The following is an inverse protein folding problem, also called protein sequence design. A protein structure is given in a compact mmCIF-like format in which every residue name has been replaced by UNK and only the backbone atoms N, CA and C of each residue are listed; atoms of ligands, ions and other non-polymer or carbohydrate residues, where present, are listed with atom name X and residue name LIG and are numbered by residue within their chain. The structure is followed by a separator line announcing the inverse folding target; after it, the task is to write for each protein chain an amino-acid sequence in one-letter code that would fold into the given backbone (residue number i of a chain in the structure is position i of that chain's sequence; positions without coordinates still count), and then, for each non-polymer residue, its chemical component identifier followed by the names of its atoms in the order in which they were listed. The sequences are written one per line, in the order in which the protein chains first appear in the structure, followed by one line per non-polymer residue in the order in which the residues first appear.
data_IF_817566984154
#
_entry.id   IF_817566984154
#
_cell.length_a   1.000
_cell.length_b   1.000
_cell.length_c   1.000
_cell.angle_alpha   90.00
_cell.angle_beta   90.00
_cell.angle_gamma   90.00
#
_symmetry.space_group_name_H-M   'P 1'
#
loop_
_entity.id
_entity.type
_entity.pdbx_description
1 polymer ?
#
# COMPACT_ATOMS: atom_id res chain seq x y z
N UNK A 1 4.96 -20.46 -13.92
CA UNK A 1 4.50 -19.61 -13.45
C UNK A 1 4.28 -18.44 -14.09
N UNK A 2 2.85 -17.55 -14.50
CA UNK A 2 3.11 -16.40 -15.71
C UNK A 2 3.30 -15.30 -15.01
N UNK A 3 4.43 -15.12 -14.02
CA UNK A 3 4.51 -13.83 -13.63
C UNK A 3 6.03 -13.25 -14.25
N UNK A 4 5.49 -12.11 -14.79
CA UNK A 4 6.82 -11.41 -15.07
C UNK A 4 7.47 -10.19 -14.23
N UNK A 5 8.73 -9.65 -13.85
CA UNK A 5 8.96 -9.02 -13.21
C UNK A 5 10.00 -7.66 -14.50
N UNK A 6 9.25 -6.61 -14.11
CA UNK A 6 10.25 -5.02 -14.51
C UNK A 6 11.03 -4.77 -13.18
N UNK A 7 12.57 -4.47 -13.21
CA UNK A 7 13.38 -3.75 -12.22
C UNK A 7 13.27 -2.36 -12.11
N UNK A 8 13.06 -1.91 -11.56
CA UNK A 8 13.08 -0.16 -11.87
C UNK A 8 14.90 -0.06 -11.92
N UNK A 9 16.00 -0.77 -12.36
CA UNK A 9 17.11 -0.31 -12.50
C UNK A 9 18.04 0.65 -11.05
N UNK A 10 18.85 1.13 -11.64
CA UNK A 10 19.71 1.96 -11.17
C UNK A 10 19.33 3.31 -11.61
N UNK A 11 18.70 4.37 -10.34
CA UNK A 11 18.28 5.44 -11.06
C UNK A 11 19.36 6.27 -10.39
N UNK A 12 19.89 7.24 -10.78
CA UNK A 12 20.98 8.62 -10.42
C UNK A 12 19.70 9.55 -10.31
N UNK A 13 19.06 10.20 -10.85
CA UNK A 13 18.23 11.07 -10.24
C UNK A 13 16.74 11.44 -10.74
N UNK A 14 15.82 11.65 -10.58
CA UNK A 14 14.68 11.88 -11.03
C UNK A 14 13.83 11.10 -10.96
N UNK A 15 13.48 10.54 -10.28
CA UNK A 15 12.02 9.47 -10.16
C UNK A 15 10.61 9.95 -10.08
N UNK A 16 10.45 11.56 -9.71
CA UNK A 16 9.54 12.01 -9.93
C UNK A 16 9.22 12.17 -11.52
N UNK A 17 10.20 12.96 -12.29
CA UNK A 17 9.99 13.24 -13.67
C UNK A 17 9.68 11.81 -13.92
N UNK A 18 10.26 11.06 -13.82
CA UNK A 18 9.82 9.29 -14.48
C UNK A 18 8.68 8.80 -14.45
N UNK A 19 8.12 9.55 -13.36
CA UNK A 19 6.56 8.78 -12.36
C UNK A 19 5.37 9.85 -13.16
N UNK A 20 5.76 10.73 -13.61
CA UNK A 20 5.13 11.73 -14.23
C UNK A 20 4.93 12.40 -15.91
N UNK A 21 6.16 10.99 -16.13
CA UNK A 21 6.29 10.64 -18.12
C UNK A 21 5.43 10.23 -18.37
N UNK A 22 4.87 11.31 -19.77
CA UNK A 22 4.25 10.75 -21.34
C UNK A 22 4.69 8.45 -21.24
N UNK A 23 6.16 8.85 -21.40
CA UNK A 23 6.61 7.31 -21.65
C UNK A 23 6.28 6.49 -20.01
N UNK A 24 6.09 6.69 -18.93
CA UNK A 24 5.17 6.02 -18.10
C UNK A 24 4.02 5.66 -18.15
N UNK A 25 3.39 6.85 -18.91
CA UNK A 25 2.03 6.02 -19.38
C UNK A 25 1.65 5.38 -19.99
N UNK A 26 2.60 5.40 -21.15
CA UNK A 26 2.54 4.42 -22.83
C UNK A 26 3.16 3.20 -21.78
N UNK A 27 4.17 2.88 -20.62
CA UNK A 27 4.43 1.64 -20.35
C UNK A 27 3.14 1.25 -19.48
N UNK A 28 2.64 2.00 -18.75
CA UNK A 28 1.73 1.49 -17.97
C UNK A 28 0.37 0.63 -19.06
N UNK A 29 0.18 1.31 -20.31
CA UNK A 29 -1.33 1.38 -20.98
C UNK A 29 -0.58 -0.01 -21.46
N UNK A 30 0.75 0.14 -22.24
CA UNK A 30 0.78 -1.01 -22.58
C UNK A 30 0.75 -2.48 -21.76
N UNK A 31 1.53 -2.15 -20.65
CA UNK A 31 1.34 -3.42 -19.33
C UNK A 31 0.13 -4.02 -19.18
N UNK A 32 -1.13 -2.80 -19.32
CA UNK A 32 -2.60 -3.11 -18.81
C UNK A 32 -3.07 -4.18 -20.25
N UNK A 33 -2.75 -3.70 -21.28
CA UNK A 33 -3.54 -4.63 -22.33
C UNK A 33 -2.25 -5.58 -22.19
N UNK A 34 -1.17 -6.17 -21.99
CA UNK A 34 -0.58 -7.50 -22.09
C UNK A 34 -1.17 -8.37 -21.02
N UNK A 35 -1.53 -7.85 -19.35
CA UNK A 35 -1.50 -8.39 -18.41
C UNK A 35 -2.97 -8.46 -18.21
N UNK A 36 -3.10 -9.16 -17.08
CA UNK A 36 -4.53 -9.58 -16.85
C UNK A 36 -4.49 -8.64 -15.15
N UNK A 37 -3.56 -8.71 -14.54
CA UNK A 37 -3.20 -7.64 -13.33
C UNK A 37 -1.88 -7.07 -13.20
N UNK A 38 -1.14 -6.15 -13.29
CA UNK A 38 -0.11 -5.71 -13.13
C UNK A 38 0.10 -4.73 -11.65
N UNK A 39 1.08 -5.28 -10.95
CA UNK A 39 1.71 -4.71 -9.60
C UNK A 39 2.38 -4.06 -9.71
N UNK A 40 2.40 -2.43 -9.18
CA UNK A 40 3.39 -1.51 -9.07
C UNK A 40 3.44 -1.21 -7.51
N UNK A 41 4.96 -1.44 -6.94
CA UNK A 41 5.90 -1.68 -6.00
C UNK A 41 6.55 -0.03 -5.90
N UNK A 42 5.84 0.73 -5.35
CA UNK A 42 5.83 1.91 -5.35
C UNK A 42 7.00 2.48 -4.27
N UNK A 43 7.72 3.28 -4.35
CA UNK A 43 8.53 4.44 -3.37
C UNK A 43 7.59 4.52 -1.96
N UNK A 44 7.84 4.91 -0.65
CA UNK A 44 6.79 5.13 0.51
C UNK A 44 6.43 6.87 0.20
N UNK A 45 5.21 6.76 -0.02
CA UNK A 45 4.19 8.01 0.27
C UNK A 45 4.59 9.23 0.37
N UNK A 46 5.07 8.78 1.95
CA UNK A 46 5.29 10.31 2.86
C UNK A 46 7.27 10.49 2.18
N UNK A 47 7.67 10.07 1.80
CA UNK A 47 9.22 10.17 1.30
C UNK A 47 9.51 10.60 0.08
N UNK A 48 8.65 10.26 -0.59
CA UNK A 48 8.55 10.90 -2.73
C UNK A 48 7.15 11.15 -2.75
N UNK A 49 7.68 12.76 -2.92
CA UNK A 49 5.74 13.10 -3.00
C UNK A 49 5.14 13.42 -4.31
N UNK A 50 6.08 12.93 -5.29
CA UNK A 50 5.61 12.02 -6.55
C UNK A 50 4.91 11.15 -7.07
N UNK A 51 4.99 10.25 -5.80
CA UNK A 51 3.74 8.94 -5.88
C UNK A 51 2.66 9.49 -6.09
N UNK A 52 1.92 10.74 -6.30
CA UNK A 52 0.61 11.17 -5.98
C UNK A 52 0.55 11.11 -7.74
N UNK A 53 1.96 10.91 -8.61
CA UNK A 53 1.29 11.53 -9.96
C UNK A 53 1.06 10.05 -10.49
N UNK A 54 1.98 8.88 -10.12
CA UNK A 54 1.47 8.03 -10.34
C UNK A 54 -0.15 7.24 -9.84
N UNK A 55 -0.28 7.33 -8.54
CA UNK A 55 -2.07 7.27 -8.03
C UNK A 55 -2.49 7.52 -8.97
N UNK A 56 -2.79 8.97 -9.61
CA UNK A 56 -3.60 8.98 -10.65
C UNK A 56 -3.95 8.25 -12.23
N UNK A 57 -3.35 7.32 -12.54
CA UNK A 57 -3.16 6.41 -13.13
C UNK A 57 -3.50 4.45 -12.60
N UNK A 58 -3.60 4.53 -11.71
CA UNK A 58 -3.62 3.52 -11.03
C UNK A 58 -4.95 3.50 -10.57
N UNK A 59 -5.83 2.38 -10.95
CA UNK A 59 -7.44 1.80 -10.81
C UNK A 59 -7.54 1.86 -9.21
N UNK A 60 -6.60 1.15 -8.84
CA UNK A 60 -6.81 0.43 -7.36
C UNK A 60 -5.03 0.64 -6.81
N UNK A 61 -5.64 1.23 -4.94
CA UNK A 61 -4.25 1.48 -4.68
C UNK A 61 -4.38 0.44 -3.34
N UNK A 62 -3.31 -0.05 -2.59
CA UNK A 62 -2.94 -1.17 -1.30
C UNK A 62 -2.11 -0.52 -0.55
N UNK A 63 -2.55 0.49 0.62
CA UNK A 63 -2.00 0.62 1.75
C UNK A 63 -1.09 0.18 2.77
N UNK A 64 0.05 0.17 2.55
CA UNK A 64 0.96 -1.39 3.20
C UNK A 64 0.88 -0.51 4.85
N UNK A 65 0.89 -0.44 6.02
CA UNK A 65 1.45 0.02 6.82
C UNK A 65 2.31 -0.96 7.77
N UNK A 66 3.46 -0.88 8.37
CA UNK A 66 4.49 -1.72 9.25
C UNK A 66 4.17 -1.38 10.72
N UNK A 67 3.73 -2.42 11.29
CA UNK A 67 3.23 -2.47 12.45
C UNK A 67 4.64 -2.16 13.61
N UNK A 68 4.05 -1.57 14.46
CA UNK A 68 5.02 -1.04 15.20
C UNK A 68 5.87 0.24 15.27
N UNK A 69 6.31 0.75 13.59
CA UNK A 69 7.20 0.96 13.37
C UNK A 69 6.40 2.37 12.73
N UNK A 70 5.36 2.36 12.15
CA UNK A 70 4.93 3.25 11.23
C UNK A 70 3.95 3.91 12.42
N UNK A 71 4.01 5.61 12.39
CA UNK A 71 3.18 6.08 14.07
C UNK A 71 1.90 6.35 12.98
N UNK A 72 0.98 6.76 14.19
CA UNK A 72 -0.27 6.42 13.57
C UNK A 72 -0.61 8.64 12.47
N UNK A 73 -0.02 9.13 12.97
CA UNK A 73 0.34 10.33 12.54
C UNK A 73 1.13 10.32 11.02
N UNK A 74 1.83 9.35 11.19
CA UNK A 74 2.24 8.76 9.67
C UNK A 74 1.03 8.71 8.92
N UNK A 75 0.70 7.57 9.59
CA UNK A 75 -0.42 7.00 8.52
C UNK A 75 -1.70 7.57 8.50
N UNK A 76 -2.49 8.93 8.92
CA UNK A 76 -2.99 9.34 9.05
C UNK A 76 -2.39 10.30 7.78
N UNK A 77 -0.98 11.18 8.06
CA UNK A 77 -1.34 12.13 6.38
C UNK A 77 -0.64 11.38 5.35
N UNK A 78 -0.29 10.28 5.59
CA UNK A 78 -0.59 9.13 4.34
C UNK A 78 -1.70 8.99 3.83
N UNK A 79 -2.73 8.71 4.47
CA UNK A 79 -3.90 8.16 3.65
C UNK A 79 -4.56 9.93 3.56
N UNK A 80 -4.31 11.11 4.28
CA UNK A 80 -4.82 12.54 3.47
C UNK A 80 -4.16 12.79 1.95
N UNK A 81 -2.82 12.33 2.34
CA UNK A 81 -2.18 12.71 0.50
C UNK A 81 -2.96 11.85 -0.18
N UNK A 82 -3.16 10.40 -0.01
CA UNK A 82 -3.86 9.63 -0.71
C UNK A 82 -5.57 10.20 -1.20
N UNK A 83 -5.75 10.45 -0.37
CA UNK A 83 -7.04 11.05 -0.35
C UNK A 83 -6.73 12.62 -1.40
N UNK A 84 -6.36 13.63 -1.06
CA UNK A 84 -5.86 14.49 -2.02
C UNK A 84 -5.56 14.08 -3.80
N UNK A 85 -5.10 12.98 -3.88
CA UNK A 85 -4.74 12.41 -4.70
C UNK A 85 -5.75 11.54 -5.59
N UNK A 86 -6.63 11.84 -4.89
CA UNK A 86 -8.03 11.15 -5.63
C UNK A 86 -7.66 9.65 -5.58
N UNK A 87 -6.86 9.04 -4.80
CA UNK A 87 -6.47 7.05 -5.08
C UNK A 87 -7.73 6.51 -4.69
N UNK A 88 -8.25 5.73 -5.61
CA UNK A 88 -8.90 4.47 -5.23
C UNK A 88 -8.34 3.67 -4.12
N UNK A 89 -8.45 4.06 -3.10
CA UNK A 89 -7.86 2.77 -2.22
C UNK A 89 -8.97 1.54 -2.14
N UNK A 90 -8.24 0.43 -2.14
CA UNK A 90 -8.95 -0.81 -2.09
C UNK A 90 -8.82 -0.82 -0.54
N UNK A 91 -7.60 -1.09 0.37
CA UNK A 91 -7.48 -1.01 1.82
C UNK A 91 -6.30 -0.72 2.24
N UNK A 92 -6.23 -0.89 3.54
CA UNK A 92 -4.89 -0.56 4.48
C UNK A 92 -4.55 -2.18 4.38
N UNK A 93 -3.14 -2.51 4.94
CA UNK A 93 -2.71 -3.40 5.15
C UNK A 93 -1.52 -3.60 6.01
N UNK A 94 -1.76 -4.30 7.34
CA UNK A 94 -1.08 -3.83 8.41
C UNK A 94 0.14 -5.78 8.05
N UNK A 95 1.50 -5.30 7.99
CA UNK A 95 2.40 -5.92 7.84
C UNK A 95 3.17 -6.16 8.72
N UNK A 96 4.10 -7.03 8.75
CA UNK A 96 5.18 -7.50 10.09
C UNK A 96 4.56 -7.45 11.29
N UNK A 97 3.33 -7.62 11.48
CA UNK A 97 2.60 -7.97 12.81
C UNK A 97 3.06 -9.12 13.62
N UNK A 98 3.54 -8.58 14.83
CA UNK A 98 3.97 -10.05 16.27
C UNK A 98 2.97 -10.10 16.79
N UNK A 99 2.57 -11.43 16.31
CA UNK A 99 1.15 -12.07 17.46
C UNK A 99 1.78 -12.26 19.04
N UNK A 100 2.89 -12.13 19.47
CA UNK A 100 3.21 -12.45 20.74
C UNK A 100 3.11 -11.03 21.28
N UNK A 101 3.80 -10.23 20.71
CA UNK A 101 3.83 -8.64 21.43
C UNK A 101 2.09 -8.00 21.49
N UNK A 102 1.21 -8.29 20.22
CA UNK A 102 0.06 -7.99 20.33
C UNK A 102 -1.28 -8.39 21.00
N UNK A 103 -0.55 -9.63 21.70
CA UNK A 103 -1.50 -10.54 22.86
C UNK A 103 -1.01 -9.51 24.65
N UNK A 104 0.34 -9.13 24.43
CA UNK A 104 0.88 -8.43 25.52
C UNK A 104 0.14 -7.53 25.73
N UNK A 105 -0.15 -6.31 24.50
CA UNK A 105 -1.06 -5.17 24.56
C UNK A 105 -2.66 -5.69 24.75
N UNK A 106 -2.92 -6.59 24.18
CA UNK A 106 -4.75 -6.86 24.42
C UNK A 106 -4.70 -6.97 26.22
N UNK A 107 -3.38 -7.30 26.90
CA UNK A 107 -3.40 -7.61 28.70
C UNK A 107 -3.77 -6.30 29.09
N UNK A 108 -3.12 -5.27 28.17
CA UNK A 108 -2.44 -4.08 29.39
C UNK A 108 -3.38 -2.89 29.26
N UNK A 109 -4.54 -3.43 28.46
CA UNK A 109 -5.57 -1.80 28.25
C UNK A 109 -7.08 -2.58 28.44
N UNK A 110 -7.34 -1.72 29.54
CA UNK A 110 -8.87 -1.80 29.67
C UNK A 110 -10.08 -2.15 28.73
N UNK A 111 -10.81 -3.37 29.11
CA UNK A 111 -11.39 -3.80 28.57
C UNK A 111 -12.85 -2.89 27.52
N UNK A 112 -12.01 -3.47 26.47
CA UNK A 112 -13.50 -3.77 25.06
C UNK A 112 -12.86 -4.30 24.56
N UNK A 113 -14.40 -5.35 25.11
CA UNK A 113 -14.09 -6.94 24.87
C UNK A 113 -14.58 -6.31 23.46
N UNK A 114 -13.49 -7.26 22.53
CA UNK A 114 -14.31 -7.89 21.23
C UNK A 114 -14.47 -9.25 21.63
N UNK A 115 -15.93 -9.65 21.17
CA UNK A 115 -16.83 -10.87 21.57
C UNK A 115 -16.40 -11.89 20.44
N UNK A 116 -15.68 -12.94 20.90
CA UNK A 116 -15.41 -14.02 20.47
C UNK A 116 -16.91 -14.52 18.97
N UNK A 117 -15.85 -14.34 18.10
CA UNK A 117 -16.48 -15.14 16.71
C UNK A 117 -15.95 -16.49 17.11
N UNK A 118 -16.50 -17.31 17.37
CA UNK A 118 -15.89 -18.86 17.74
C UNK A 118 -17.15 -19.72 17.65
N UNK A 119 -18.00 -20.24 16.69
CA UNK A 119 -18.65 -21.40 16.84
C UNK A 119 -19.44 -20.99 15.27
N UNK A 120 -19.21 -21.77 14.37
CA UNK A 120 -19.98 -22.07 13.03
C UNK A 120 -19.15 -23.52 12.83
N UNK A 121 -19.46 -24.34 13.31
CA UNK A 121 -19.31 -26.16 12.73
C UNK A 121 -19.92 -26.71 13.75
N UNK A 122 -21.05 -27.61 13.56
CA UNK A 122 -21.70 -28.64 13.76
C UNK A 122 -23.17 -28.63 13.26
N UNK A 123 -23.11 -29.13 12.35
CA UNK A 123 -24.67 -30.03 12.19
C UNK A 123 -25.11 -30.18 10.57
#
# INVERSE_FOLDING_TARGET
SGVHFVTAGQFDYQVAELLGSEQMGVLLDRLSNAYDLVVFDSPPILAVSDVRLLLKRIERSIFVVRWGETSRDNVVTALRMMFDARADLAGVVLSQVDLRRQRSYAYSGDGYGYGTYGSYHQS
#
